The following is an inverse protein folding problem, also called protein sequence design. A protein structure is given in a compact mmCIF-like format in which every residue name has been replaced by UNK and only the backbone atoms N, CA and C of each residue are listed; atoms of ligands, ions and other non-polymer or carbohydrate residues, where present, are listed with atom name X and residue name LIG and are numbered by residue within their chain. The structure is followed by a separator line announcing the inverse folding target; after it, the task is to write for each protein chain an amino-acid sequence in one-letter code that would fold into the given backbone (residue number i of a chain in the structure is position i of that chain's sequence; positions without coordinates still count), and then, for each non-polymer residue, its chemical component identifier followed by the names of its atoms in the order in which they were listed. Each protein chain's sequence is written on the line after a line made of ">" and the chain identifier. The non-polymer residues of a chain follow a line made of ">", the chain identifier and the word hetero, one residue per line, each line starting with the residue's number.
data_IF_684311078838
#
_entry.id   IF_684311078838
#
_cell.length_a   1.000
_cell.length_b   1.000
_cell.length_c   1.000
_cell.angle_alpha   90.00
_cell.angle_beta   90.00
_cell.angle_gamma   90.00
#
_symmetry.space_group_name_H-M   'P 1'
#
loop_
_entity.id
_entity.type
_entity.pdbx_description
1 polymer ?
#
# COMPACT_ATOMS: atom_id res chain seq x y z
N UNK A 1 34.95 29.90 -21.94
CA UNK A 1 34.43 29.17 -22.00
C UNK A 1 33.28 28.57 -20.37
N UNK A 2 33.56 28.75 -19.67
CA UNK A 2 32.81 28.75 -18.35
C UNK A 2 31.41 29.29 -18.27
N UNK A 3 30.45 28.40 -18.68
CA UNK A 3 28.65 28.86 -18.54
C UNK A 3 28.76 29.33 -17.35
N UNK A 4 28.13 30.48 -17.15
CA UNK A 4 27.51 30.09 -15.54
C UNK A 4 26.50 29.34 -14.68
N UNK A 5 27.22 28.96 -13.94
CA UNK A 5 26.53 27.87 -12.73
C UNK A 5 25.77 28.91 -12.19
N UNK A 6 24.48 29.29 -12.92
CA UNK A 6 23.72 30.01 -12.29
C UNK A 6 23.61 29.81 -10.94
N UNK A 7 23.30 30.73 -9.53
CA UNK A 7 22.84 30.04 -8.34
C UNK A 7 21.98 29.65 -8.38
N UNK A 8 20.56 29.44 -9.66
CA UNK A 8 19.66 28.22 -9.42
C UNK A 8 19.85 26.87 -9.48
N UNK A 9 20.72 26.25 -10.23
CA UNK A 9 21.48 25.40 -10.09
C UNK A 9 22.17 24.91 -8.63
N UNK A 10 22.69 25.87 -7.77
CA UNK A 10 22.66 25.22 -6.98
C UNK A 10 21.41 25.08 -5.78
N UNK A 11 20.74 26.43 -5.79
CA UNK A 11 19.69 26.60 -4.99
C UNK A 11 18.79 25.00 -5.21
N UNK A 12 18.68 24.56 -6.70
CA UNK A 12 17.97 23.12 -7.18
C UNK A 12 18.90 22.10 -6.75
N UNK A 13 19.80 22.03 -6.77
CA UNK A 13 20.99 20.83 -6.47
C UNK A 13 20.55 20.97 -4.62
N UNK A 14 20.41 21.74 -3.78
CA UNK A 14 20.40 21.91 -2.60
C UNK A 14 18.91 21.70 -1.87
N UNK A 15 17.82 22.01 -2.65
CA UNK A 15 16.64 21.51 -2.46
C UNK A 15 16.44 20.00 -2.34
N UNK A 16 16.91 19.08 -3.79
CA UNK A 16 16.76 18.26 -3.80
C UNK A 16 17.79 17.42 -3.40
N UNK A 17 19.02 17.82 -3.23
CA UNK A 17 19.67 17.42 -1.50
C UNK A 17 18.52 16.77 -0.28
N UNK A 18 18.28 17.87 -0.40
CA UNK A 18 17.41 18.06 1.16
C UNK A 18 16.27 16.84 1.07
N UNK A 19 15.79 16.93 0.35
CA UNK A 19 14.53 16.30 -0.22
C UNK A 19 15.01 14.98 -0.25
N UNK A 20 15.65 14.86 -0.78
CA UNK A 20 16.85 13.28 -0.40
C UNK A 20 17.07 13.15 0.76
N UNK A 21 17.46 13.68 1.38
CA UNK A 21 17.95 13.64 3.02
C UNK A 21 16.98 13.07 3.64
N UNK A 22 15.61 13.94 3.11
CA UNK A 22 14.83 13.91 4.30
C UNK A 22 13.47 12.19 3.95
N UNK A 23 13.63 11.98 2.88
CA UNK A 23 13.03 10.95 2.33
C UNK A 23 14.21 9.41 2.66
N UNK A 24 15.52 9.36 2.55
CA UNK A 24 15.98 8.07 2.43
C UNK A 24 16.97 8.60 3.64
N UNK A 25 17.04 9.38 4.49
CA UNK A 25 18.25 9.80 5.58
C UNK A 25 17.31 8.73 6.51
N UNK A 26 16.42 8.68 6.95
CA UNK A 26 15.64 7.58 8.17
C UNK A 26 15.44 6.21 7.64
N UNK A 27 16.03 5.96 6.00
CA UNK A 27 15.63 4.73 5.65
C UNK A 27 17.36 4.34 6.04
N UNK A 28 18.09 5.15 5.68
CA UNK A 28 19.37 4.80 5.77
C UNK A 28 20.12 4.70 7.39
N UNK A 29 19.55 5.63 7.62
CA UNK A 29 19.40 5.43 9.85
C UNK A 29 18.77 3.60 9.92
N UNK A 30 18.05 3.36 9.45
CA UNK A 30 17.48 1.78 9.50
C UNK A 30 18.43 0.99 8.73
N UNK A 31 18.74 1.06 7.70
CA UNK A 31 20.01 -0.03 7.44
C UNK A 31 21.15 0.30 8.09
N UNK A 32 21.38 1.46 8.42
CA UNK A 32 22.95 1.15 10.13
C UNK A 32 22.49 0.68 10.95
N UNK A 33 21.41 0.28 11.34
CA UNK A 33 20.61 -0.21 12.51
C UNK A 33 20.92 -1.63 12.94
N UNK A 34 20.23 -2.13 11.00
CA UNK A 34 20.35 -3.70 10.63
C UNK A 34 21.54 -4.50 11.24
N UNK A 35 22.22 -3.27 11.07
CA UNK A 35 23.98 -4.25 11.25
C UNK A 35 24.63 -4.18 12.04
N UNK A 36 24.24 -2.76 13.22
CA UNK A 36 24.51 -2.72 14.20
C UNK A 36 24.44 -3.10 15.46
N UNK A 37 24.98 -3.89 16.15
CA UNK A 37 25.14 -4.74 17.48
C UNK A 37 25.36 -4.04 18.92
N UNK A 38 26.17 -2.96 18.43
CA UNK A 38 26.32 -1.90 20.03
C UNK A 38 26.53 -0.41 19.51
N UNK A 39 25.53 0.30 20.30
CA UNK A 39 25.61 1.57 19.57
C UNK A 39 24.71 2.46 21.02
N UNK A 40 25.97 3.19 22.13
CA UNK A 40 24.71 3.47 22.92
C UNK A 40 25.81 5.02 23.19
N UNK A 41 25.27 5.73 23.77
CA UNK A 41 25.41 7.28 23.95
C UNK A 41 27.13 7.01 24.77
N UNK A 42 27.97 7.96 24.62
CA UNK A 42 28.25 9.51 23.30
C UNK A 42 28.34 9.14 22.28
N UNK A 43 28.44 8.13 21.88
CA UNK A 43 29.25 7.55 20.23
C UNK A 43 28.29 8.08 19.19
N UNK A 44 29.17 8.54 18.72
CA UNK A 44 28.26 9.19 17.55
C UNK A 44 28.27 8.24 16.12
N UNK A 45 28.50 7.44 15.95
CA UNK A 45 28.97 5.78 15.32
C UNK A 45 28.50 4.16 16.10
N UNK A 46 28.02 3.24 15.41
CA UNK A 46 28.49 2.22 15.94
C UNK A 46 29.19 2.05 16.53
N UNK A 47 29.91 1.30 17.48
CA UNK A 47 30.48 0.41 18.25
C UNK A 47 31.20 -0.68 17.48
N UNK A 48 30.71 -1.58 17.26
CA UNK A 48 30.12 -2.81 16.85
C UNK A 48 29.10 -3.03 15.87
N UNK A 49 29.50 -3.70 14.20
CA UNK A 49 28.94 -4.01 13.29
C UNK A 49 28.87 -5.57 13.35
N UNK A 50 27.78 -5.93 13.09
CA UNK A 50 27.54 -7.34 12.98
C UNK A 50 26.65 -7.86 12.26
N UNK A 51 26.22 -9.30 12.35
CA UNK A 51 24.97 -10.36 12.03
C UNK A 51 24.34 -10.68 12.81
N UNK A 52 25.00 -10.88 14.36
CA UNK A 52 24.32 -11.65 15.47
C UNK A 52 22.53 -11.58 15.08
N UNK A 53 21.93 -10.14 14.71
CA UNK A 53 20.59 -10.10 14.72
C UNK A 53 20.10 -10.75 13.82
N UNK A 54 20.56 -10.65 12.51
CA UNK A 54 20.21 -11.61 11.20
C UNK A 54 20.45 -12.55 11.56
N UNK A 55 20.99 -13.32 12.07
CA UNK A 55 20.92 -14.82 12.41
C UNK A 55 19.80 -15.00 13.50
N UNK A 56 19.84 -14.30 14.20
CA UNK A 56 18.90 -14.30 15.33
C UNK A 56 17.32 -14.47 14.62
N UNK A 57 17.06 -14.02 13.94
CA UNK A 57 16.06 -13.52 13.09
C UNK A 57 15.51 -14.82 11.80
N UNK A 58 16.61 -15.08 11.08
CA UNK A 58 16.50 -16.96 10.77
C UNK A 58 17.01 -17.56 11.44
N UNK A 59 17.30 -17.85 12.74
CA UNK A 59 17.24 -18.99 13.15
C UNK A 59 15.66 -19.81 13.00
N UNK A 60 15.52 -21.11 13.34
CA UNK A 60 14.54 -21.53 13.32
C UNK A 60 13.56 -21.28 14.28
N UNK A 61 14.23 -20.93 15.39
CA UNK A 61 13.44 -20.87 16.66
C UNK A 61 12.49 -19.13 16.45
N UNK A 62 13.14 -18.19 15.47
CA UNK A 62 13.09 -16.47 15.65
C UNK A 62 11.74 -16.81 14.28
N UNK A 63 10.75 -17.33 13.76
CA UNK A 63 9.78 -18.04 13.08
C UNK A 63 9.66 -16.81 12.05
N UNK A 64 10.57 -16.12 11.43
CA UNK A 64 10.54 -15.05 10.71
C UNK A 64 10.25 -15.21 8.85
N UNK A 65 10.92 -16.53 8.60
CA UNK A 65 10.07 -17.13 7.61
C UNK A 65 8.75 -17.75 7.48
N UNK A 66 8.26 -18.17 8.94
CA UNK A 66 6.70 -18.44 8.65
C UNK A 66 6.13 -16.66 8.73
N UNK A 67 6.31 -16.34 9.49
CA UNK A 67 5.68 -15.05 9.57
C UNK A 67 5.82 -13.97 8.12
N UNK A 68 6.59 -14.51 7.54
CA UNK A 68 6.95 -13.81 6.41
C UNK A 68 6.17 -14.28 4.79
N UNK A 69 6.29 -15.66 5.01
CA UNK A 69 5.36 -16.17 4.33
C UNK A 69 3.92 -16.47 4.57
N UNK A 70 3.26 -16.05 5.72
CA UNK A 70 2.20 -16.05 6.10
C UNK A 70 1.72 -14.36 5.87
N UNK A 71 2.03 -13.43 6.01
CA UNK A 71 2.22 -12.37 5.46
C UNK A 71 1.76 -11.95 3.68
N UNK A 72 3.23 -12.64 3.17
CA UNK A 72 2.79 -12.41 1.96
C UNK A 72 1.66 -13.61 1.10
N UNK A 73 1.29 -14.46 1.57
CA UNK A 73 -0.20 -15.18 1.86
C UNK A 73 -1.44 -14.11 2.08
N UNK A 74 -1.63 -13.42 3.20
CA UNK A 74 -2.46 -12.88 3.36
C UNK A 74 -2.59 -11.26 2.27
N UNK A 75 -1.19 -10.87 2.08
CA UNK A 75 -1.24 -9.93 0.84
C UNK A 75 -1.46 -10.40 -0.11
N UNK A 76 -1.46 -10.91 -1.16
CA UNK A 76 -1.60 -11.86 -2.24
C UNK A 76 -3.89 -12.25 -2.06
N UNK A 77 -3.91 -13.10 -1.24
CA UNK A 77 -5.35 -13.33 -1.15
C UNK A 77 -6.13 -11.72 -0.87
N UNK A 78 -5.70 -10.55 -0.20
CA UNK A 78 -6.19 -9.35 -0.17
C UNK A 78 -6.01 -8.75 -1.36
N UNK A 79 -5.28 -8.80 -2.23
CA UNK A 79 -5.10 -8.36 -3.51
C UNK A 79 -5.76 -8.68 -4.17
N UNK A 80 -5.67 -10.71 -4.33
CA UNK A 80 -6.97 -11.40 -5.36
C UNK A 80 -8.68 -10.42 -5.01
N UNK A 81 -9.07 -10.31 -3.50
CA UNK A 81 -9.98 -10.16 -3.26
C UNK A 81 -10.39 -8.87 -3.34
N UNK A 82 -9.69 -7.80 -3.42
CA UNK A 82 -9.80 -6.67 -4.00
C UNK A 82 -9.42 -6.05 -5.19
N UNK A 83 -8.94 -6.83 -6.06
CA UNK A 83 -9.23 -7.48 -7.49
C UNK A 83 -10.31 -7.25 -7.98
N UNK A 84 -10.86 -8.81 -7.37
CA UNK A 84 -11.53 -9.82 -8.07
C UNK A 84 -13.41 -8.32 -7.89
N UNK A 85 -13.12 -7.79 -6.34
CA UNK A 85 -14.82 -6.82 -6.43
C UNK A 85 -14.05 -5.27 -7.49
N UNK A 86 -13.08 -4.61 -6.76
CA UNK A 86 -12.92 -3.35 -7.88
C UNK A 86 -12.45 -3.07 -9.30
N UNK A 87 -12.24 -4.28 -10.11
CA UNK A 87 -12.15 -4.62 -11.43
C UNK A 87 -13.11 -3.77 -11.87
N UNK A 88 -14.56 -5.16 -11.63
CA UNK A 88 -16.19 -4.91 -11.80
C UNK A 88 -16.91 -3.68 -11.72
N UNK A 89 -16.19 -3.31 -10.35
CA UNK A 89 -17.03 -1.75 -9.85
C UNK A 89 -16.63 -0.51 -10.67
N UNK A 90 -15.09 -1.05 -10.48
CA UNK A 90 -14.15 0.43 -11.42
C UNK A 90 -14.97 0.42 -12.97
N UNK A 91 -14.85 -0.77 -13.69
CA UNK A 91 -15.78 -0.67 -15.06
C UNK A 91 -16.95 -0.40 -14.99
N UNK A 92 -18.00 -0.53 -14.15
CA UNK A 92 -19.25 0.01 -14.16
C UNK A 92 -19.37 1.51 -13.82
N UNK A 93 -18.70 1.99 -13.06
CA UNK A 93 -18.84 3.22 -12.14
C UNK A 93 -18.35 4.04 -13.81
N UNK A 94 -17.03 3.58 -14.12
CA UNK A 94 -16.36 4.41 -15.89
C UNK A 94 -17.57 4.11 -16.54
N UNK A 95 -18.04 3.49 -16.97
CA UNK A 95 -18.96 3.46 -18.24
C UNK A 95 -20.11 3.25 -18.33
N UNK A 96 -21.05 3.03 -17.25
CA UNK A 96 -22.61 3.34 -16.85
C UNK A 96 -22.80 4.44 -16.50
N UNK A 97 -23.88 4.89 -16.98
CA UNK A 97 -24.36 6.29 -16.41
C UNK A 97 -25.16 5.86 -14.74
N UNK A 98 -24.46 5.56 -14.12
CA UNK A 98 -25.01 5.33 -12.89
C UNK A 98 -25.88 6.85 -11.92
N UNK A 99 -27.06 6.76 -11.43
CA UNK A 99 -27.36 7.92 -10.57
C UNK A 99 -26.27 7.66 -9.43
N UNK A 100 -26.56 8.53 -9.21
CA UNK A 100 -25.44 8.45 -7.60
C UNK A 100 -24.51 8.45 -7.53
N UNK A 101 -23.39 8.11 -9.19
CA UNK A 101 -22.28 7.74 -8.71
C UNK A 101 -21.05 8.52 -7.67
N UNK A 102 -21.40 9.92 -7.51
CA UNK A 102 -21.05 10.10 -6.65
C UNK A 102 -20.98 9.84 -5.25
N UNK A 103 -22.12 9.64 -5.29
CA UNK A 103 -22.43 8.99 -3.65
C UNK A 103 -21.72 7.65 -3.68
N UNK A 104 -21.78 6.74 -4.38
CA UNK A 104 -21.14 5.34 -4.25
C UNK A 104 -19.85 5.55 -4.48
N UNK A 105 -18.88 6.22 -4.81
CA UNK A 105 -17.85 6.82 -4.61
C UNK A 105 -17.69 7.25 -3.06
N UNK A 106 -17.91 8.38 -2.66
CA UNK A 106 -17.70 9.09 -1.24
C UNK A 106 -18.58 7.72 -0.51
N UNK A 107 -19.23 6.91 -0.55
CA UNK A 107 -19.19 5.87 0.52
C UNK A 107 -18.47 5.07 0.59
N UNK A 108 -17.37 4.82 -0.16
CA UNK A 108 -16.17 3.72 -0.06
C UNK A 108 -15.38 4.79 0.43
N UNK A 109 -15.50 6.10 0.59
CA UNK A 109 -14.54 7.24 1.49
C UNK A 109 -15.12 7.35 2.93
N UNK A 110 -15.96 7.34 3.14
CA UNK A 110 -16.45 7.57 4.57
C UNK A 110 -15.91 6.54 5.52
N UNK A 111 -15.16 5.18 5.79
CA UNK A 111 -15.03 4.66 6.81
C UNK A 111 -13.55 5.95 7.46
N UNK A 112 -12.80 6.31 6.28
CA UNK A 112 -11.76 6.99 6.47
C UNK A 112 -12.27 8.63 7.49
N UNK A 113 -13.04 8.62 7.05
CA UNK A 113 -13.53 10.07 8.42
C UNK A 113 -13.75 9.40 9.80
N UNK A 114 -13.80 8.33 10.09
CA UNK A 114 -13.27 7.68 11.59
C UNK A 114 -12.42 7.36 11.29
N UNK A 115 -12.19 7.33 13.25
CA UNK A 115 -10.12 6.75 13.69
C UNK A 115 -10.71 5.64 13.43
N UNK A 116 -9.41 4.83 12.74
CA UNK A 116 -9.24 3.66 12.39
C UNK A 116 -9.29 2.76 13.58
N UNK A 117 -8.77 3.09 14.80
CA UNK A 117 -8.72 2.36 16.04
C UNK A 117 -10.61 1.89 16.44
N UNK A 118 -11.36 2.79 16.01
CA UNK A 118 -12.14 2.34 16.49
C UNK A 118 -12.80 1.88 15.71
N UNK A 119 -13.09 1.85 14.23
CA UNK A 119 -13.67 0.92 13.53
C UNK A 119 -12.77 -0.72 13.82
N UNK A 120 -11.55 -0.27 13.85
CA UNK A 120 -11.29 -2.10 14.37
C UNK A 120 -11.62 -2.96 15.66
N UNK A 121 -11.88 -1.88 16.51
CA UNK A 121 -12.32 -2.24 17.70
C UNK A 121 -13.80 -3.04 17.93
N UNK A 122 -14.34 -2.61 16.49
CA UNK A 122 -16.17 -3.29 16.73
C UNK A 122 -15.99 -4.16 15.11
N UNK A 123 -14.85 -4.21 14.16
CA UNK A 123 -14.56 -5.13 13.71
C UNK A 123 -14.38 -6.57 14.20
N UNK A 124 -13.35 -6.18 15.36
CA UNK A 124 -13.01 -7.32 16.08
C UNK A 124 -13.98 -7.56 17.14
N UNK A 125 -14.74 -7.21 17.39
CA UNK A 125 -15.89 -7.94 18.03
C UNK A 125 -17.11 -8.31 17.65
N UNK A 126 -17.09 -8.00 16.12
CA UNK A 126 -18.21 -9.12 15.74
C UNK A 126 -17.84 -10.03 14.67
N UNK A 127 -16.02 -9.85 14.54
CA UNK A 127 -14.76 -11.23 14.23
C UNK A 127 -14.95 -12.35 15.56
N UNK A 128 -14.87 -11.71 16.61
CA UNK A 128 -14.98 -12.52 17.68
C UNK A 128 -16.64 -13.48 17.87
N UNK A 129 -17.19 -12.95 17.74
CA UNK A 129 -18.75 -13.40 17.89
C UNK A 129 -18.73 -14.45 16.24
N UNK A 130 -18.26 -14.19 15.36
CA UNK A 130 -18.65 -14.77 14.31
C UNK A 130 -17.35 -16.00 14.24
N UNK A 131 -16.15 -16.19 15.48
CA UNK A 131 -15.17 -17.15 14.91
C UNK A 131 -14.15 -17.00 13.92
N UNK A 132 -14.21 -15.60 13.53
CA UNK A 132 -13.04 -15.17 12.59
C UNK A 132 -11.83 -14.44 13.24
N UNK A 133 -11.88 -14.34 14.08
CA UNK A 133 -10.89 -13.57 15.42
C UNK A 133 -9.38 -14.51 15.55
N UNK A 134 -8.67 -14.09 14.89
CA UNK A 134 -7.27 -14.60 15.07
C UNK A 134 -6.91 -15.65 13.44
N UNK A 135 -8.04 -15.62 12.88
CA UNK A 135 -7.66 -16.30 11.29
C UNK A 135 -7.02 -15.46 10.69
N UNK A 136 -6.56 -16.64 9.61
CA UNK A 136 -6.04 -15.61 8.03
C UNK A 136 -6.95 -15.08 7.16
N UNK A 137 -8.41 -15.31 7.20
CA UNK A 137 -9.50 -15.13 6.63
C UNK A 137 -9.98 -13.85 7.22
N UNK A 138 -10.12 -13.65 8.50
CA UNK A 138 -10.33 -12.80 9.08
C UNK A 138 -9.26 -11.48 8.66
N UNK A 139 -8.38 -11.52 8.71
CA UNK A 139 -7.09 -10.31 8.71
C UNK A 139 -7.16 -9.88 7.09
N UNK A 140 -7.62 -11.24 6.34
CA UNK A 140 -7.84 -10.54 4.51
C UNK A 140 -8.88 -10.17 4.60
N UNK A 141 -9.98 -10.04 4.80
CA UNK A 141 -11.02 -9.69 4.83
C UNK A 141 -11.03 -8.07 5.52
N UNK A 142 -10.49 -7.88 6.49
CA UNK A 142 -10.34 -6.64 6.95
C UNK A 142 -9.13 -5.65 6.34
N UNK A 143 -8.06 -6.42 5.62
CA UNK A 143 -7.46 -5.67 4.75
C UNK A 143 -8.23 -5.36 3.43
N UNK A 144 -9.13 -6.00 3.20
CA UNK A 144 -9.74 -6.03 1.83
C UNK A 144 -10.66 -4.72 1.81
N UNK A 145 -11.42 -4.86 2.91
CA UNK A 145 -12.27 -3.38 3.07
C UNK A 145 -11.56 -2.54 3.05
N UNK A 146 -10.55 -2.40 3.83
CA UNK A 146 -9.69 -1.04 3.92
C UNK A 146 -9.12 -0.76 2.25
N UNK A 147 -8.47 -1.67 1.57
CA UNK A 147 -8.35 -1.60 0.18
C UNK A 147 -8.99 -1.56 -0.41
N UNK A 148 -10.44 -1.68 -0.95
CA UNK A 148 -11.47 -1.38 -1.45
C UNK A 148 -11.76 0.25 -1.82
N UNK A 149 -11.53 0.89 -0.53
CA UNK A 149 -11.60 2.36 -0.19
C UNK A 149 -10.64 2.60 -1.86
N UNK A 150 -9.79 2.36 -1.57
CA UNK A 150 -9.02 3.22 -2.51
C UNK A 150 -8.78 2.67 -4.38
N UNK A 151 -8.76 1.43 -4.26
CA UNK A 151 -8.97 0.07 -5.40
C UNK A 151 -9.98 0.59 -6.28
N UNK A 152 -11.25 1.20 -6.16
CA UNK A 152 -12.15 0.93 -6.41
C UNK A 152 -12.45 2.67 -7.04
N UNK A 153 -11.68 3.18 -6.45
CA UNK A 153 -11.15 4.64 -7.21
C UNK A 153 -10.67 4.98 -8.36
N UNK A 154 -9.10 3.73 -8.01
CA UNK A 154 -7.95 3.22 -8.73
C UNK A 154 -8.67 3.17 -10.21
N UNK A 155 -9.71 2.04 -9.82
CA UNK A 155 -10.07 1.10 -11.13
C UNK A 155 -11.21 1.65 -11.93
N UNK A 156 -11.65 2.96 -11.26
CA UNK A 156 -12.77 3.68 -12.07
C UNK A 156 -11.92 4.73 -12.71
N UNK A 157 -11.10 5.22 -12.06
CA UNK A 157 -10.05 6.48 -12.83
C UNK A 157 -9.35 5.90 -13.91
N UNK A 158 -8.19 4.30 -13.63
CA UNK A 158 -8.09 3.84 -15.09
C UNK A 158 -8.87 3.62 -16.23
N UNK A 159 -10.23 3.16 -15.66
CA UNK A 159 -11.25 3.17 -17.03
C UNK A 159 -11.63 4.00 -17.16
N UNK A 160 -11.87 4.98 -16.59
CA UNK A 160 -12.39 6.34 -17.40
C UNK A 160 -11.18 7.03 -17.94
N UNK A 161 -9.67 6.79 -18.03
CA UNK A 161 -9.27 7.60 -18.81
C UNK A 161 -8.54 6.82 -20.14
N UNK A 162 -9.58 5.66 -20.44
CA UNK A 162 -9.48 5.20 -22.07
C UNK A 162 -10.34 5.30 -22.72
N UNK A 163 -10.32 5.71 -23.99
CA UNK A 163 -11.29 5.93 -24.83
C UNK A 163 -12.00 5.17 -24.57
N UNK A 164 -13.33 5.25 -24.75
CA UNK A 164 -14.92 4.48 -25.12
C UNK A 164 -14.83 4.14 -26.74
N UNK A 165 -14.13 4.64 -27.09
CA UNK A 165 -14.44 4.30 -29.26
C UNK A 165 -13.56 3.24 -29.36
N UNK A 166 -12.49 2.31 -28.49
CA UNK A 166 -11.86 1.67 -28.35
C UNK A 166 -12.22 0.17 -28.23
N UNK A 167 -13.64 0.69 -26.92
CA UNK A 167 -14.46 -0.53 -26.27
C UNK A 167 -15.62 -1.22 -27.69
N UNK A 168 -16.13 0.32 -28.53
CA UNK A 168 -17.28 -0.05 -29.82
C UNK A 168 -15.88 -0.56 -30.78
N UNK A 169 -15.15 -0.16 -31.37
CA UNK A 169 -14.39 -0.82 -32.22
C UNK A 169 -14.32 -2.22 -31.96
N UNK A 170 -13.54 -2.24 -30.58
CA UNK A 170 -14.08 -4.33 -30.03
C UNK A 170 -15.52 -4.83 -30.15
N UNK A 171 -16.76 -4.20 -30.25
CA UNK A 171 -17.59 -4.46 -30.37
C UNK A 171 -18.11 -5.10 -31.65
N UNK A 172 -17.52 -3.58 -32.83
CA UNK A 172 -17.80 -4.04 -34.21
C UNK A 172 -16.88 -5.10 -34.80
N UNK A 173 -16.12 -5.47 -33.98
CA UNK A 173 -15.15 -6.70 -34.56
C UNK A 173 -15.25 -8.30 -33.99
N UNK A 174 -17.05 -7.87 -32.82
CA UNK A 174 -17.63 -9.17 -32.65
C UNK A 174 -17.26 -9.34 -30.87
N UNK A 175 -16.68 -8.57 -30.51
CA UNK A 175 -16.66 -8.45 -29.19
C UNK A 175 -17.67 -8.56 -28.00
N UNK A 176 -18.70 -9.40 -27.84
CA UNK A 176 -19.59 -9.25 -26.69
C UNK A 176 -19.42 -8.05 -25.41
N UNK A 177 -20.12 -7.79 -25.09
CA UNK A 177 -20.11 -6.88 -23.70
C UNK A 177 -19.79 -7.67 -22.55
N UNK A 178 -19.32 -7.17 -21.52
CA UNK A 178 -19.15 -7.38 -19.90
C UNK A 178 -20.45 -6.94 -19.95
#
# INVERSE_FOLDING_TARGET
>A
MIRNLSMGWFARALILGLLAFIIFGPLLNMALWAVTEKWYFPHKLPLEYGFHYWERVFRPTGHAMESLSVSIAIALFTVAACLAVSIPAGYALARRSLPWRSLFLLAFLLPQAFPAVAVYINIGKIFYTIGLNGTILGVVLVHTVHGLVFSVWISTAAFSAIDSELEEAARNIGASGL
#
